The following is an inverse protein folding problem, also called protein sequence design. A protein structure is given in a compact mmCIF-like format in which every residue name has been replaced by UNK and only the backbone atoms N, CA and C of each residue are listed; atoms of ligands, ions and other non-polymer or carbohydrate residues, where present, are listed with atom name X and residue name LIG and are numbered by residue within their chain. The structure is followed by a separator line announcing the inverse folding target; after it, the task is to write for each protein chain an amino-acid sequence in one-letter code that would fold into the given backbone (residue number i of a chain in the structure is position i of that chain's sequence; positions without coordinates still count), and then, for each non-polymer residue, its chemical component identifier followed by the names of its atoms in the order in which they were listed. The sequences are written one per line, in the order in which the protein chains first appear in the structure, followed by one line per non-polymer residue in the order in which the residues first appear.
data_IF_971975783254
#
_entry.id   IF_971975783254
#
_cell.length_a   1.000
_cell.length_b   1.000
_cell.length_c   1.000
_cell.angle_alpha   90.00
_cell.angle_beta   90.00
_cell.angle_gamma   90.00
#
_symmetry.space_group_name_H-M   'P 1'
#
loop_
_entity.id
_entity.type
_entity.pdbx_description
1 polymer ?
#
# COMPACT_ATOMS: atom_id res chain seq x y z
N UNK A 1 7.29 -4.95 -13.02
CA UNK A 1 7.92 -6.33 -12.99
C UNK A 1 6.81 -7.19 -11.56
N UNK A 2 7.37 -6.09 -10.68
CA UNK A 2 6.59 -6.72 -9.25
C UNK A 2 4.72 -6.73 -9.63
N UNK A 3 3.96 -6.57 -10.17
CA UNK A 3 2.49 -7.22 -10.57
C UNK A 3 3.00 -8.25 -11.01
N UNK A 4 3.76 -8.50 -12.28
CA UNK A 4 3.75 -9.74 -13.08
C UNK A 4 3.88 -11.08 -12.18
N UNK A 5 5.18 -10.41 -10.88
CA UNK A 5 5.44 -11.39 -10.28
C UNK A 5 4.22 -12.24 -9.10
N UNK A 6 3.58 -10.74 -8.23
CA UNK A 6 2.21 -11.13 -7.69
C UNK A 6 1.40 -12.26 -8.82
N UNK A 7 1.39 -11.92 -10.14
CA UNK A 7 -0.09 -12.49 -10.92
C UNK A 7 1.26 -14.06 -10.85
N UNK A 8 2.08 -14.57 -11.23
CA UNK A 8 2.44 -15.52 -11.24
C UNK A 8 2.42 -16.73 -10.04
N UNK A 9 2.44 -15.89 -9.06
CA UNK A 9 2.44 -16.74 -7.39
C UNK A 9 1.07 -16.63 -7.26
N UNK A 10 -0.10 -16.16 -8.07
CA UNK A 10 -1.22 -16.23 -8.09
C UNK A 10 -1.84 -17.72 -8.62
N UNK A 11 -1.05 -17.69 -9.87
CA UNK A 11 -1.61 -18.71 -10.90
C UNK A 11 -0.77 -20.01 -9.93
N UNK A 12 0.18 -20.03 -9.70
CA UNK A 12 0.87 -21.39 -9.00
C UNK A 12 0.35 -21.62 -7.52
N UNK A 13 -0.30 -20.84 -7.29
CA UNK A 13 -0.61 -21.21 -5.77
C UNK A 13 -2.54 -21.58 -5.63
N UNK A 14 -2.65 -21.41 -6.89
CA UNK A 14 -4.68 -20.47 -7.16
C UNK A 14 -5.52 -21.29 -5.94
N UNK A 15 -5.77 -22.56 -5.48
CA UNK A 15 -6.59 -23.03 -4.45
C UNK A 15 -6.34 -22.31 -2.91
N UNK A 16 -4.81 -22.60 -2.47
CA UNK A 16 -4.58 -22.29 -1.54
C UNK A 16 -4.69 -20.43 -0.74
N UNK A 17 -4.20 -19.92 -1.92
CA UNK A 17 -4.50 -18.68 -1.49
C UNK A 17 -5.68 -18.36 -1.43
N UNK A 18 -6.37 -18.49 -2.08
CA UNK A 18 -8.18 -18.00 -1.74
C UNK A 18 -8.58 -18.06 -0.60
N UNK A 19 -7.84 -18.68 -0.01
CA UNK A 19 -8.85 -19.17 1.35
C UNK A 19 -7.61 -18.27 2.46
N UNK A 20 -6.58 -17.74 2.28
CA UNK A 20 -5.91 -17.06 3.08
C UNK A 20 -5.52 -15.80 2.59
N UNK A 21 -5.52 -14.95 1.48
CA UNK A 21 -6.17 -13.84 0.99
C UNK A 21 -6.59 -13.17 2.04
N UNK A 22 -7.68 -12.80 2.97
CA UNK A 22 -8.10 -12.36 3.56
C UNK A 22 -7.61 -12.02 4.90
N UNK A 23 -6.82 -13.04 5.22
CA UNK A 23 -6.18 -13.16 6.44
C UNK A 23 -4.90 -12.50 6.35
N UNK A 24 -4.32 -12.68 5.44
CA UNK A 24 -3.40 -11.60 4.76
C UNK A 24 -3.27 -10.77 4.67
N UNK A 25 -4.82 -9.93 3.96
CA UNK A 25 -5.15 -8.65 3.58
C UNK A 25 -5.24 -7.77 5.05
N UNK A 26 -5.81 -8.57 5.81
CA UNK A 26 -6.55 -7.83 7.05
C UNK A 26 -5.21 -7.62 7.63
N UNK A 27 -3.81 -8.51 8.18
CA UNK A 27 -2.89 -8.35 8.87
C UNK A 27 -2.23 -7.48 8.09
N UNK A 28 -1.87 -7.43 6.82
CA UNK A 28 -0.51 -6.69 6.85
C UNK A 28 -1.34 -4.68 6.25
N UNK A 29 -2.60 -4.68 5.90
CA UNK A 29 -3.11 -3.64 5.76
C UNK A 29 -3.70 -2.95 7.62
N UNK A 30 -3.73 -3.78 8.62
CA UNK A 30 -3.89 -3.41 10.01
C UNK A 30 -2.87 -2.61 10.78
N UNK A 31 -2.04 -3.64 9.99
CA UNK A 31 -0.22 -3.60 10.74
C UNK A 31 0.29 -2.54 10.45
N UNK A 32 0.31 -1.91 9.06
CA UNK A 32 0.53 -0.45 8.33
C UNK A 32 -0.16 0.66 8.60
N UNK A 33 -1.24 0.41 9.02
CA UNK A 33 -2.21 1.44 9.37
C UNK A 33 -1.97 1.87 10.60
N UNK A 34 -1.84 0.53 11.50
CA UNK A 34 -1.54 1.13 12.78
C UNK A 34 0.23 1.66 12.71
N UNK A 35 0.64 1.38 12.39
CA UNK A 35 2.26 2.07 11.87
C UNK A 35 2.07 3.22 11.59
N UNK A 36 1.49 3.98 10.64
CA UNK A 36 1.12 5.07 9.69
C UNK A 36 0.46 6.12 11.35
N UNK A 37 -0.76 5.22 12.16
CA UNK A 37 -1.16 6.14 13.37
C UNK A 37 0.12 6.63 14.06
N UNK A 38 0.78 5.64 14.47
CA UNK A 38 2.04 5.66 15.49
C UNK A 38 2.96 6.74 15.23
N UNK A 39 3.35 6.55 14.15
CA UNK A 39 4.13 7.34 12.98
C UNK A 39 3.62 9.08 12.77
N UNK A 40 2.55 9.37 12.71
CA UNK A 40 1.67 10.83 12.67
C UNK A 40 1.55 11.15 14.52
N UNK A 41 1.29 10.28 15.03
CA UNK A 41 1.31 10.61 16.87
C UNK A 41 2.20 10.72 17.24
N UNK A 42 3.74 10.20 16.81
CA UNK A 42 5.05 10.83 17.22
C UNK A 42 5.60 11.56 16.43
N UNK A 43 5.40 11.75 15.27
CA UNK A 43 5.82 13.05 14.53
C UNK A 43 5.07 14.61 15.27
N UNK A 44 4.21 14.76 16.38
CA UNK A 44 4.04 15.38 17.20
C UNK A 44 5.35 16.10 18.06
N UNK A 45 6.01 15.08 18.76
CA UNK A 45 6.73 14.81 19.90
C UNK A 45 8.24 15.50 19.14
N UNK A 46 8.57 14.82 17.97
CA UNK A 46 9.23 15.69 17.45
C UNK A 46 9.17 16.70 16.41
N UNK A 47 8.89 18.44 17.01
CA UNK A 47 9.18 19.59 16.38
C UNK A 47 10.17 20.04 15.36
N UNK A 48 11.20 18.72 14.51
CA UNK A 48 12.17 18.65 13.77
C UNK A 48 11.45 18.75 12.46
N UNK A 49 12.03 19.85 11.85
CA UNK A 49 12.35 20.34 10.12
C UNK A 49 11.90 18.73 9.41
N UNK A 50 11.51 18.95 8.76
CA UNK A 50 11.15 17.28 7.60
C UNK A 50 12.64 17.15 7.18
N UNK A 51 13.02 16.36 7.85
CA UNK A 51 14.38 15.88 7.54
C UNK A 51 14.29 14.59 6.43
N UNK A 52 15.16 14.97 4.94
CA UNK A 52 15.07 14.38 4.03
C UNK A 52 14.93 12.58 4.35
N UNK A 53 14.27 11.75 3.30
CA UNK A 53 14.58 10.34 3.93
C UNK A 53 16.17 9.75 3.72
N UNK A 54 16.39 9.32 4.80
CA UNK A 54 17.27 8.64 4.40
C UNK A 54 17.52 7.54 3.85
N UNK A 55 18.81 7.02 3.39
CA UNK A 55 18.91 6.52 1.87
C UNK A 55 18.47 4.38 2.54
N UNK A 56 18.57 4.77 4.01
CA UNK A 56 17.98 3.19 4.64
C UNK A 56 16.41 3.51 4.53
N UNK A 57 16.08 4.87 4.80
CA UNK A 57 13.89 5.02 4.73
C UNK A 57 13.74 4.94 3.28
N UNK A 58 14.43 5.08 2.38
CA UNK A 58 14.05 5.36 0.49
C UNK A 58 14.23 3.69 0.49
N UNK A 59 15.44 3.03 0.70
CA UNK A 59 15.13 1.71 0.66
C UNK A 59 13.98 0.49 1.31
N UNK A 60 13.88 0.99 2.51
CA UNK A 60 12.38 0.35 3.07
C UNK A 60 10.77 0.84 2.50
N UNK A 61 11.39 2.33 2.21
CA UNK A 61 9.95 2.46 1.47
C UNK A 61 9.88 2.02 0.21
N UNK A 62 10.86 2.01 -0.71
CA UNK A 62 10.94 1.12 -1.99
C UNK A 62 10.45 -0.48 -1.66
N UNK A 63 11.14 -0.81 -1.07
CA UNK A 63 10.69 -2.13 -0.88
C UNK A 63 9.26 -2.49 -0.39
N UNK A 64 8.84 -1.68 0.40
CA UNK A 64 7.21 -2.04 1.16
C UNK A 64 6.29 -1.47 -0.42
N UNK A 65 6.82 -0.56 -0.91
CA UNK A 65 5.70 0.11 -2.42
C UNK A 65 5.97 -1.72 -3.43
N UNK A 66 7.28 -1.99 -3.26
CA UNK A 66 7.10 -3.44 -4.41
C UNK A 66 6.51 -4.58 -4.23
N UNK A 67 6.80 -4.59 -2.52
CA UNK A 67 5.21 -5.49 -2.15
C UNK A 67 3.98 -5.39 -2.40
N UNK A 68 3.42 -3.93 -2.09
CA UNK A 68 2.29 -3.57 -2.51
C UNK A 68 1.30 -3.77 -3.97
N UNK A 69 3.24 -3.46 -4.98
CA UNK A 69 2.44 -3.53 -6.20
C UNK A 69 2.35 -5.14 -6.65
N UNK A 70 2.82 -5.94 -5.80
CA UNK A 70 3.18 -7.46 -6.12
C UNK A 70 1.75 -8.14 -5.36
N UNK A 71 1.13 -7.34 -4.42
CA UNK A 71 -0.38 -7.71 -3.51
C UNK A 71 -1.28 -7.26 -5.10
N UNK A 72 -1.55 -5.91 -5.42
CA UNK A 72 -1.63 -5.53 -6.52
C UNK A 72 -1.93 -6.53 -7.60
N UNK A 73 -0.60 -7.44 -7.87
CA UNK A 73 -0.55 -8.13 -9.53
C UNK A 73 -1.67 -9.33 -9.11
N UNK A 74 -2.15 -9.85 -7.86
CA UNK A 74 -2.28 -11.18 -7.68
C UNK A 74 -3.98 -10.74 -7.86
N UNK A 75 -4.43 -9.53 -7.60
CA UNK A 75 -5.66 -9.74 -7.94
C UNK A 75 -6.26 -9.41 -9.45
N UNK A 76 -5.38 -8.85 -10.27
CA UNK A 76 -5.32 -8.65 -11.63
C UNK A 76 -6.12 -9.99 -12.52
N UNK A 77 -6.07 -11.31 -12.45
CA UNK A 77 -6.80 -12.07 -12.50
C UNK A 77 -7.91 -12.12 -12.60
N UNK A 78 -8.25 -12.30 -11.09
CA UNK A 78 -10.35 -11.54 -11.10
C UNK A 78 -10.73 -10.59 -12.09
N UNK A 79 -10.02 -9.70 -12.36
CA UNK A 79 -10.67 -8.28 -12.95
C UNK A 79 -10.84 -9.05 -14.50
N UNK A 80 -10.28 -10.25 -15.20
CA UNK A 80 -10.58 -10.52 -16.73
C UNK A 80 -9.82 -10.23 -17.13
N UNK A 81 -8.71 -8.47 -17.14
CA UNK A 81 -8.34 -7.58 -17.96
C UNK A 81 -6.50 -8.73 -18.04
N UNK A 82 -6.31 -8.30 -19.44
CA UNK A 82 -5.05 -9.18 -19.52
C UNK A 82 -4.27 -8.35 -18.90
N UNK A 83 -2.91 -8.62 -18.22
CA UNK A 83 -2.16 -8.66 -17.34
C UNK A 83 -1.15 -7.52 -17.87
N UNK A 84 -0.75 -7.56 -19.29
CA UNK A 84 0.07 -6.69 -19.83
C UNK A 84 -0.30 -5.26 -19.81
N UNK A 85 -1.62 -5.77 -20.17
CA UNK A 85 -2.37 -3.72 -20.12
C UNK A 85 -2.74 -3.07 -18.38
N UNK A 86 -2.89 -3.78 -17.96
CA UNK A 86 -2.34 -3.72 -16.49
C UNK A 86 -1.42 -3.22 -15.57
N UNK A 87 0.19 -3.77 -16.21
CA UNK A 87 0.81 -3.50 -16.10
C UNK A 87 1.78 -2.14 -15.80
N UNK A 88 0.82 -2.03 -17.75
CA UNK A 88 1.54 -0.82 -18.40
C UNK A 88 0.66 0.46 -17.59
N UNK A 89 -0.75 0.42 -16.91
CA UNK A 89 -1.77 1.28 -16.77
C UNK A 89 -1.06 1.27 -15.23
N UNK A 90 -0.75 0.93 -13.92
CA UNK A 90 0.22 0.85 -13.23
C UNK A 90 0.91 1.33 -13.63
N UNK A 91 1.85 0.79 -14.42
CA UNK A 91 3.48 1.53 -14.16
C UNK A 91 3.16 2.94 -14.72
N UNK A 92 2.41 3.75 -15.65
CA UNK A 92 2.37 4.58 -16.12
C UNK A 92 1.47 5.58 -14.59
N UNK A 93 0.40 5.43 -13.92
CA UNK A 93 -0.08 6.06 -12.98
C UNK A 93 0.77 6.18 -11.79
N UNK A 94 1.38 4.74 -11.00
CA UNK A 94 2.44 4.99 -10.31
C UNK A 94 3.70 6.37 -10.31
N UNK A 95 4.10 6.12 -12.23
CA UNK A 95 4.66 6.66 -12.48
C UNK A 95 4.29 8.30 -12.46
N UNK A 96 3.74 8.59 -12.99
CA UNK A 96 2.46 10.29 -12.58
C UNK A 96 2.17 10.70 -11.30
N UNK A 97 2.09 9.64 -10.57
CA UNK A 97 1.95 10.25 -9.35
C UNK A 97 3.21 10.37 -8.59
N UNK A 98 4.24 9.72 -8.71
CA UNK A 98 5.37 9.94 -7.74
C UNK A 98 6.42 11.53 -8.50
N UNK A 99 6.30 11.54 -9.71
CA UNK A 99 6.33 12.49 -10.05
C UNK A 99 5.93 14.06 -9.46
N UNK A 100 4.76 13.86 -9.57
CA UNK A 100 3.80 14.89 -8.68
C UNK A 100 4.54 14.50 -6.95
N UNK A 101 4.25 13.38 -6.73
CA UNK A 101 4.70 13.50 -5.28
C UNK A 101 6.16 14.21 -4.89
N UNK A 102 7.16 13.85 -5.83
CA UNK A 102 8.91 14.70 -5.59
C UNK A 102 8.73 15.78 -6.28
N UNK A 103 7.48 16.44 -6.68
CA UNK A 103 7.56 18.36 -6.75
C UNK A 103 6.29 18.25 -5.64
N UNK A 104 5.69 18.09 -5.49
CA UNK A 104 4.74 18.53 -4.27
C UNK A 104 5.20 18.49 -3.21
N UNK A 105 5.61 17.30 -2.47
CA UNK A 105 6.00 16.26 -1.37
C UNK A 105 6.55 17.48 -0.63
N UNK A 106 7.49 18.24 -0.76
CA UNK A 106 8.12 19.19 0.19
C UNK A 106 7.49 20.19 0.50
N UNK A 107 6.08 21.04 -0.09
CA UNK A 107 5.11 21.81 0.28
C UNK A 107 3.81 21.52 1.12
N UNK A 108 3.32 19.93 0.43
CA UNK A 108 2.52 19.01 0.95
C UNK A 108 2.73 18.83 2.11
N UNK A 109 3.84 17.89 2.25
CA UNK A 109 4.11 17.23 2.80
C UNK A 109 4.61 17.59 4.71
N UNK A 110 5.27 19.41 4.44
CA UNK A 110 4.79 20.23 5.63
C UNK A 110 3.83 20.28 5.86
N UNK A 111 2.56 20.75 5.66
CA UNK A 111 1.22 21.07 6.16
C UNK A 111 0.32 19.96 6.35
N UNK A 112 0.15 19.05 5.63
CA UNK A 112 -0.46 18.03 5.41
C UNK A 112 -0.25 16.49 6.12
N UNK A 113 1.30 16.47 6.23
CA UNK A 113 2.02 15.31 6.38
C UNK A 113 1.36 14.70 7.76
N UNK A 114 1.12 15.14 8.85
CA UNK A 114 0.54 14.87 10.12
C UNK A 114 -0.93 13.66 9.74
N UNK A 115 -1.84 14.58 9.18
CA UNK A 115 -3.18 14.67 9.20
C UNK A 115 -3.44 13.22 7.76
N UNK A 116 -2.24 13.57 6.49
CA UNK A 116 -2.42 12.19 6.06
C UNK A 116 -2.07 11.29 6.25
N UNK A 117 -1.11 11.22 6.88
CA UNK A 117 -0.63 9.66 7.90
C UNK A 117 -2.08 9.18 9.16
N UNK A 118 -2.33 9.97 9.67
CA UNK A 118 -3.71 9.91 10.32
C UNK A 118 -4.68 9.11 9.64
N UNK A 119 -5.36 9.81 8.67
CA UNK A 119 -6.15 10.26 7.97
C UNK A 119 -5.95 8.00 7.11
N UNK A 120 -4.59 8.32 6.49
CA UNK A 120 -4.25 7.05 5.98
C UNK A 120 -4.55 6.08 6.47
N UNK A 121 -3.99 5.69 7.75
CA UNK A 121 -3.73 4.59 8.21
C UNK A 121 -5.39 4.15 9.21
N UNK A 122 -6.22 5.14 9.56
CA UNK A 122 -7.67 4.80 9.82
C UNK A 122 -8.10 4.43 8.34
N UNK A 123 -8.06 5.00 7.16
CA UNK A 123 -9.06 3.93 6.34
C UNK A 123 -8.09 2.80 5.48
N UNK A 124 -6.92 2.52 6.43
CA UNK A 124 -6.41 1.75 5.32
C UNK A 124 -6.94 0.31 6.72
N UNK A 125 -6.93 0.58 8.28
CA UNK A 125 -7.92 -0.06 9.11
C UNK A 125 -8.97 -0.25 8.95
N UNK A 126 -9.97 0.62 8.20
CA UNK A 126 -10.94 0.23 7.89
C UNK A 126 -11.29 -0.79 6.58
N UNK A 127 -10.29 -0.15 5.53
CA UNK A 127 -10.48 -1.26 4.44
C UNK A 127 -10.28 -3.09 4.71
N UNK A 128 -8.74 -2.75 5.56
CA UNK A 128 -8.72 -4.35 6.34
C UNK A 128 -10.34 -4.89 6.90
N UNK A 129 -10.60 -4.28 7.72
CA UNK A 129 -11.91 -4.59 8.78
C UNK A 129 -12.93 -4.87 7.70
N UNK A 130 -13.27 -4.58 6.47
CA UNK A 130 -14.31 -4.48 5.39
C UNK A 130 -14.17 -5.85 4.92
N UNK A 131 -12.86 -5.50 4.50
CA UNK A 131 -12.72 -7.47 3.99
C UNK A 131 -12.74 -8.36 5.06
N UNK A 132 -12.64 -8.45 5.96
CA UNK A 132 -12.65 -9.24 7.00
C UNK A 132 -13.85 -9.38 7.45
N UNK A 133 -15.04 -8.54 7.05
CA UNK A 133 -16.15 -8.59 7.75
C UNK A 133 -16.80 -8.88 6.05
N UNK A 134 -16.75 -9.01 5.02
CA UNK A 134 -17.28 -9.52 4.09
C UNK A 134 -16.70 -11.29 3.64
N UNK A 135 -16.08 -11.60 4.31
CA UNK A 135 -15.53 -13.12 4.42
C UNK A 135 -16.11 -13.95 5.38
N UNK A 136 -16.12 -13.37 6.19
CA UNK A 136 -16.84 -14.03 7.54
C UNK A 136 -18.31 -14.11 7.57
N UNK A 137 -18.60 -13.48 6.57
CA UNK A 137 -20.07 -13.17 6.50
C UNK A 137 -21.26 -12.27 7.24
N UNK A 138 -20.38 -11.44 8.10
CA UNK A 138 -21.27 -10.06 8.20
C UNK A 138 -21.65 -9.61 8.07
N UNK A 139 -21.58 -8.87 6.15
CA UNK A 139 -22.08 -8.06 5.57
C UNK A 139 -22.50 -8.67 4.10
#
# INVERSE_FOLDING_TARGET
LMPLLGWSVSIALGAWFEAWDHWIAFVLLGALGVKMIVEGVKRDLDAQAPRPLGPRALFVASLATSIDAAAAGITVPTLGLPITLSCFVIGIVTFALCLIGVLAGGRIGAAVGKRAELVGGVVLIGIGASILGQHIGWL
#
